data_IF_784386081603
#
_entry.id   IF_784386081603
#
_cell.length_a   1.000
_cell.length_b   1.000
_cell.length_c   1.000
_cell.angle_alpha   90.00
_cell.angle_beta   90.00
_cell.angle_gamma   90.00
#
_symmetry.space_group_name_H-M   'P 1'
#
loop_
_entity.id
_entity.type
_entity.pdbx_description
1 polymer ?
#
# COMPACT_ATOMS: atom_id res chain seq x y z
N UNK A 1 17.86 7.90 5.31
CA UNK A 1 16.89 6.97 4.92
C UNK A 1 15.69 6.88 4.24
N UNK A 2 15.53 6.35 3.46
CA UNK A 2 13.83 6.57 2.83
C UNK A 2 13.03 6.69 3.10
N UNK A 3 12.69 6.05 4.42
CA UNK A 3 11.12 6.28 5.15
C UNK A 3 11.19 7.57 5.42
N UNK A 4 12.03 8.22 5.98
CA UNK A 4 12.01 9.79 6.97
C UNK A 4 12.44 10.73 5.37
N UNK A 5 12.74 10.37 4.58
CA UNK A 5 12.67 11.29 3.11
C UNK A 5 11.30 11.69 2.96
N UNK A 6 10.06 10.92 3.06
CA UNK A 6 8.97 10.72 3.02
C UNK A 6 8.23 10.92 4.05
N UNK A 7 8.56 11.03 5.23
CA UNK A 7 7.97 11.79 6.74
C UNK A 7 7.37 10.70 7.03
N UNK A 8 8.19 9.02 6.81
CA UNK A 8 7.82 7.91 7.48
C UNK A 8 8.35 7.91 8.71
N UNK A 9 7.52 7.56 10.11
CA UNK A 9 8.54 6.87 11.26
C UNK A 9 8.96 5.54 11.22
N UNK A 10 9.61 5.14 11.52
CA UNK A 10 9.91 3.92 11.60
C UNK A 10 9.90 3.39 13.23
N UNK A 11 8.85 2.46 12.92
CA UNK A 11 8.72 2.16 14.53
C UNK A 11 9.69 0.98 15.25
N UNK A 12 9.72 -0.23 14.40
CA UNK A 12 10.55 -1.51 14.91
C UNK A 12 10.91 -2.58 13.44
N UNK A 13 12.26 -3.08 14.21
CA UNK A 13 12.31 -4.22 13.06
C UNK A 13 11.94 -5.18 13.67
N UNK A 14 11.44 -6.05 12.74
CA UNK A 14 10.67 -7.67 13.10
C UNK A 14 11.46 -8.96 12.71
N UNK A 15 12.60 -9.04 13.18
CA UNK A 15 13.26 -9.74 12.54
C UNK A 15 14.00 -9.38 11.41
N UNK A 16 13.59 -9.65 9.79
CA UNK A 16 14.20 -8.80 9.10
C UNK A 16 12.98 -8.05 8.46
N UNK A 17 11.97 -8.18 8.73
CA UNK A 17 10.91 -7.05 8.50
C UNK A 17 10.97 -6.10 9.20
N UNK A 18 10.56 -4.46 8.43
CA UNK A 18 10.53 -3.28 8.92
C UNK A 18 9.57 -2.72 8.72
N UNK A 19 8.56 -2.10 10.16
CA UNK A 19 7.49 -1.18 9.82
C UNK A 19 7.77 0.02 10.11
N UNK A 20 6.98 0.71 9.22
CA UNK A 20 6.82 2.40 8.82
C UNK A 20 5.60 2.27 9.13
N UNK A 21 5.03 3.98 9.89
CA UNK A 21 4.11 4.27 9.92
C UNK A 21 3.61 5.50 9.58
N UNK A 22 2.92 6.20 8.80
CA UNK A 22 2.63 7.80 8.83
C UNK A 22 1.67 8.23 9.60
N UNK A 23 1.22 9.46 9.44
CA UNK A 23 0.42 10.32 10.08
C UNK A 23 0.59 11.24 12.02
N UNK A 24 2.24 10.31 12.28
CA UNK A 24 2.41 10.44 13.58
C UNK A 24 4.13 10.99 13.78
N UNK A 25 4.54 11.58 13.99
CA UNK A 25 4.55 12.84 14.86
C UNK A 25 3.33 13.28 14.06
N UNK A 26 4.11 14.13 12.58
CA UNK A 26 3.49 14.89 11.66
C UNK A 26 2.44 14.07 10.20
N UNK A 27 1.98 15.00 10.14
CA UNK A 27 0.61 14.73 9.13
C UNK A 27 0.29 15.64 8.34
N UNK A 28 0.30 15.42 7.23
CA UNK A 28 -0.43 16.26 6.05
C UNK A 28 -2.19 15.74 5.73
N UNK A 29 -2.06 14.76 6.54
CA UNK A 29 -3.69 14.52 6.27
C UNK A 29 -3.83 12.92 5.66
N UNK A 30 -4.59 12.09 6.53
CA UNK A 30 -4.85 10.64 5.63
C UNK A 30 -4.75 10.50 4.16
N UNK A 31 -4.93 11.82 3.51
CA UNK A 31 -4.41 10.86 1.78
C UNK A 31 -3.20 11.50 1.54
N UNK A 32 -2.48 12.35 2.15
CA UNK A 32 -0.69 12.48 1.60
C UNK A 32 0.00 11.30 2.43
N UNK A 33 -0.40 11.36 3.47
CA UNK A 33 -0.28 10.23 4.50
C UNK A 33 0.26 9.20 3.84
N UNK A 34 -0.72 8.44 3.46
CA UNK A 34 -1.10 7.09 2.24
C UNK A 34 -0.44 7.38 1.02
N UNK A 35 -0.54 8.45 0.53
CA UNK A 35 0.53 8.64 -0.78
C UNK A 35 1.89 8.90 -0.70
N UNK A 36 2.47 9.23 0.36
CA UNK A 36 3.45 9.62 0.67
C UNK A 36 4.73 8.35 0.86
N UNK A 37 3.33 6.87 2.22
CA UNK A 37 3.83 5.54 1.92
C UNK A 37 3.60 4.87 0.99
N UNK A 38 3.41 5.18 0.14
CA UNK A 38 3.19 4.41 -1.38
C UNK A 38 4.26 5.40 -2.25
N UNK A 39 4.92 6.60 -2.48
CA UNK A 39 6.05 6.80 -3.19
C UNK A 39 7.30 6.24 -2.11
N UNK A 40 6.60 6.02 -1.18
CA UNK A 40 8.32 5.71 -0.59
C UNK A 40 8.78 4.52 -0.63
N UNK A 41 7.35 3.45 -0.79
CA UNK A 41 7.66 2.11 -1.24
C UNK A 41 8.05 1.92 -2.61
N UNK A 42 7.39 2.86 -3.54
CA UNK A 42 8.33 2.48 -4.93
C UNK A 42 9.24 3.23 -5.16
N UNK A 43 9.88 4.25 -4.13
CA UNK A 43 11.51 4.12 -3.90
C UNK A 43 12.20 3.69 -3.29
N UNK A 44 11.89 2.60 -2.47
CA UNK A 44 12.35 1.45 -1.79
C UNK A 44 12.72 0.27 -2.62
N UNK A 45 11.21 0.37 -3.91
CA UNK A 45 11.26 -0.96 -4.77
C UNK A 45 12.21 -0.73 -5.81
N UNK A 46 13.06 0.76 -6.11
CA UNK A 46 13.38 0.82 -6.93
C UNK A 46 15.05 0.85 -6.68
N UNK A 47 15.02 1.20 -5.56
CA UNK A 47 16.46 1.07 -5.15
C UNK A 47 16.83 -0.65 -4.29
N UNK A 48 16.14 -1.75 -4.21
CA UNK A 48 16.64 -3.17 -4.20
C UNK A 48 16.93 -3.28 -5.11
N UNK A 49 15.62 -3.20 -6.70
CA UNK A 49 16.27 -3.26 -7.97
C UNK A 49 17.88 -3.41 -8.19
N UNK A 50 18.10 -1.73 -7.79
CA UNK A 50 19.28 -1.35 -8.17
C UNK A 50 20.09 -2.30 -7.30
N UNK A 51 20.40 -2.69 -5.68
CA UNK A 51 21.02 -3.20 -5.13
C UNK A 51 21.44 -4.99 -5.41
N UNK A 52 20.32 -5.21 -6.09
CA UNK A 52 19.90 -6.77 -6.68
C UNK A 52 21.10 -6.62 -7.61
N UNK A 53 21.26 -5.60 -8.72
CA UNK A 53 22.29 -5.72 -9.78
C UNK A 53 23.53 -5.37 -8.99
N UNK A 54 23.48 -4.87 -8.25
CA UNK A 54 24.95 -4.73 -7.92
C UNK A 54 25.33 -6.01 -6.96
N UNK A 55 24.49 -6.39 -6.18
CA UNK A 55 24.88 -7.57 -5.36
C UNK A 55 25.19 -9.51 -6.50
N UNK A 56 24.41 -8.76 -7.39
CA UNK A 56 24.57 -9.97 -8.38
C UNK A 56 26.08 -9.94 -9.43
N UNK A 57 26.55 -8.66 -9.61
CA UNK A 57 27.61 -8.49 -10.19
C UNK A 57 28.90 -8.28 -9.35
N UNK A 58 28.63 -7.96 -7.91
CA UNK A 58 29.60 -9.01 -7.10
C UNK A 58 29.75 -10.31 -6.30
N UNK A 59 28.58 -11.03 -7.29
CA UNK A 59 29.02 -12.64 -7.39
C UNK A 59 27.72 -13.45 -6.54
N UNK A 60 26.92 -12.69 -5.73
CA UNK A 60 25.64 -13.04 -5.21
C UNK A 60 25.05 -13.63 -6.28
N UNK A 61 24.53 -14.91 -6.51
CA UNK A 61 23.72 -15.52 -6.65
C UNK A 61 22.44 -15.14 -7.18
N UNK A 62 21.63 -15.36 -5.28
CA UNK A 62 20.48 -15.00 -5.37
C UNK A 62 20.34 -13.72 -4.36
N UNK A 63 19.95 -12.52 -4.86
CA UNK A 63 19.89 -11.91 -3.85
C UNK A 63 18.43 -11.57 -3.20
N UNK A 64 18.79 -10.95 -2.09
CA UNK A 64 17.80 -10.58 -1.46
C UNK A 64 16.35 -9.81 -2.42
N UNK A 65 15.30 -10.31 -1.50
CA UNK A 65 14.26 -10.41 -2.28
C UNK A 65 13.24 -9.41 -0.88
N UNK A 66 12.15 -8.49 -1.32
CA UNK A 66 11.46 -7.79 -0.31
C UNK A 66 10.22 -7.67 -0.68
N UNK A 67 9.69 -7.78 0.31
CA UNK A 67 8.11 -8.00 0.13
C UNK A 67 7.41 -6.63 0.75
N UNK A 68 6.65 -5.97 -0.01
CA UNK A 68 6.02 -5.13 1.03
C UNK A 68 4.70 -4.74 1.06
N UNK A 69 3.76 -4.38 2.34
CA UNK A 69 2.19 -4.58 2.28
C UNK A 69 1.68 -2.85 2.98
N UNK A 70 1.13 -2.35 2.27
CA UNK A 70 0.54 -0.76 2.82
C UNK A 70 -1.00 -0.98 3.13
N UNK A 71 -1.70 -0.50 4.18
CA UNK A 71 -2.67 -0.50 4.02
C UNK A 71 -3.20 0.92 5.44
N UNK A 72 -4.01 1.82 4.65
CA UNK A 72 -4.41 2.57 5.33
C UNK A 72 -5.81 2.45 6.56
N UNK A 73 -5.83 3.02 7.29
CA UNK A 73 -6.86 2.54 8.06
C UNK A 73 -6.17 3.27 9.86
N UNK A 74 -7.61 3.16 10.57
CA UNK A 74 -7.08 4.16 12.62
C UNK A 74 -6.63 3.23 12.67
N UNK A 75 -5.43 3.80 13.58
CA UNK A 75 -4.72 3.18 14.69
C UNK A 75 -4.29 3.68 15.78
N UNK A 76 -3.41 3.32 17.18
CA UNK A 76 -3.24 4.07 18.09
C UNK A 76 -1.74 4.34 18.02
N UNK A 77 -1.73 5.58 18.41
CA UNK A 77 -0.32 5.29 18.40
C UNK A 77 0.26 6.52 19.82
N UNK A 78 1.30 5.85 20.27
CA UNK A 78 2.33 6.36 21.88
C UNK A 78 2.84 5.55 21.97
N UNK A 79 3.06 5.51 23.22
CA UNK A 79 3.79 4.80 24.59
C UNK A 79 3.29 4.02 25.45
N UNK A 80 3.35 2.74 24.86
CA UNK A 80 2.83 1.15 25.45
C UNK A 80 3.70 0.71 25.67
N UNK A 81 3.08 0.02 27.31
CA UNK A 81 4.00 -1.28 27.77
C UNK A 81 3.45 -1.11 29.44
N UNK A 82 4.75 -1.26 30.35
CA UNK A 82 4.61 -1.14 31.47
C UNK A 82 5.76 0.12 32.16
N UNK A 83 4.96 0.74 33.04
CA UNK A 83 6.37 1.78 34.06
C UNK A 83 7.59 1.05 33.71
N UNK A 84 8.04 0.18 33.78
CA UNK A 84 9.49 0.01 33.27
C UNK A 84 9.76 -0.01 32.29
N UNK A 85 9.39 -0.24 31.07
CA UNK A 85 9.39 -0.54 29.84
C UNK A 85 8.26 0.16 28.79
N UNK A 86 8.35 1.28 28.34
CA UNK A 86 7.37 2.13 27.42
C UNK A 86 8.13 1.78 26.08
N UNK A 87 7.58 1.50 25.08
CA UNK A 87 7.70 1.76 23.59
C UNK A 87 6.86 2.84 23.02
N UNK A 88 7.35 3.77 22.18
CA UNK A 88 6.43 4.61 21.25
C UNK A 88 5.85 3.54 20.06
N UNK A 89 4.78 3.00 19.96
CA UNK A 89 4.66 2.31 18.82
C UNK A 89 3.01 2.63 18.00
N UNK A 90 3.23 1.82 16.99
CA UNK A 90 1.73 2.13 16.31
C UNK A 90 0.88 0.53 16.84
N UNK A 91 -0.41 0.76 17.43
CA UNK A 91 -0.93 -0.53 17.89
C UNK A 91 -2.76 -0.42 16.68
N UNK A 92 -3.21 -1.59 16.55
CA UNK A 92 -4.48 -1.28 16.19
C UNK A 92 -4.66 -2.69 14.93
N UNK A 93 -6.06 -3.22 14.97
CA UNK A 93 -6.41 -3.99 13.51
C UNK A 93 -6.18 -4.08 12.48
N UNK A 94 -5.93 -2.61 12.17
CA UNK A 94 -5.54 -2.45 10.69
C UNK A 94 -3.57 -2.60 10.64
N UNK A 95 -2.70 -2.73 11.68
CA UNK A 95 -1.19 -2.69 11.48
C UNK A 95 -1.43 -4.34 10.85
N UNK A 96 -2.33 -4.94 11.64
CA UNK A 96 -2.60 -7.09 11.23
C UNK A 96 -2.52 -6.60 9.46
N UNK A 97 -3.69 -5.79 9.07
CA UNK A 97 -3.90 -5.64 7.61
C UNK A 97 -2.69 -5.96 7.01
N UNK A 98 -1.55 -4.65 7.25
CA UNK A 98 -0.56 -4.51 6.83
C UNK A 98 0.33 -5.62 6.79
N UNK A 99 0.71 -6.30 7.56
CA UNK A 99 1.08 -7.15 8.12
C UNK A 99 0.86 -8.61 6.83
N UNK A 100 -1.04 -8.75 6.99
CA UNK A 100 -1.10 -9.78 5.74
C UNK A 100 -0.85 -9.40 4.63
N UNK A 101 -0.88 -8.32 4.33
CA UNK A 101 -0.92 -7.47 2.95
C UNK A 101 0.63 -7.94 2.39
N UNK A 102 1.58 -7.63 2.95
CA UNK A 102 2.89 -8.08 3.05
C UNK A 102 3.29 -9.75 3.15
N UNK A 103 2.43 -10.28 3.73
CA UNK A 103 2.74 -12.33 3.80
C UNK A 103 1.98 -12.77 1.96
N UNK A 104 1.33 -12.01 2.01
CA UNK A 104 0.54 -12.17 0.63
C UNK A 104 1.21 -11.64 -0.43
N UNK A 105 1.91 -10.40 -0.46
CA UNK A 105 3.00 -9.67 -1.98
C UNK A 105 3.77 -10.84 -2.44
N UNK A 106 3.88 -10.88 -4.17
CA UNK A 106 5.01 -11.68 -4.29
C UNK A 106 6.53 -10.96 -4.11
N UNK A 107 6.81 -12.37 -4.46
CA UNK A 107 8.65 -11.37 -4.16
C UNK A 107 8.93 -10.41 -4.69
N UNK A 108 9.57 -9.07 -4.44
CA UNK A 108 9.79 -7.89 -5.24
C UNK A 108 8.45 -7.09 -5.02
N UNK A 109 7.56 -7.85 -4.97
CA UNK A 109 5.94 -6.78 -5.32
C UNK A 109 5.79 -6.16 -3.95
N UNK A 110 4.45 -4.91 -4.22
CA UNK A 110 3.79 -4.36 -3.15
C UNK A 110 2.45 -4.39 -3.55
N UNK A 111 1.95 -4.42 -2.02
CA UNK A 111 0.46 -4.57 -2.35
C UNK A 111 -0.02 -3.93 -1.22
N UNK A 112 -0.85 -3.63 -1.35
CA UNK A 112 -1.53 -2.60 -1.19
C UNK A 112 -3.47 -2.90 -0.59
N UNK A 113 -4.10 -2.58 0.35
CA UNK A 113 -5.39 -2.55 0.31
C UNK A 113 -6.21 -1.17 -0.94
N UNK A 114 -7.46 -1.46 -0.63
CA UNK A 114 -8.37 -0.62 -1.67
C UNK A 114 -8.13 0.52 -0.57
N UNK A 115 -8.29 1.12 0.76
CA UNK A 115 -7.94 2.19 1.68
C UNK A 115 -6.89 3.23 1.25
N UNK A 116 -5.84 1.70 0.65
CA UNK A 116 -4.77 3.02 0.55
C UNK A 116 -4.77 2.77 -1.13
N UNK A 117 -5.67 2.34 -1.89
CA UNK A 117 -5.30 2.76 -3.55
C UNK A 117 -6.71 3.66 -3.49
N UNK A 118 -7.62 3.78 -2.88
CA UNK A 118 -8.24 5.01 -3.32
C UNK A 118 -7.86 6.25 -2.70
N UNK A 119 -6.68 6.39 -1.96
CA UNK A 119 -5.87 8.09 -2.14
C UNK A 119 -4.73 8.04 -2.82
N UNK A 120 -4.11 6.89 -3.94
CA UNK A 120 -2.78 7.22 -4.08
C UNK A 120 -3.65 6.78 -5.85
N UNK A 121 -4.13 6.47 -6.45
CA UNK A 121 -4.99 5.46 -7.45
C UNK A 121 -4.12 6.36 -8.68
N UNK A 122 -4.24 7.80 -8.52
CA UNK A 122 -3.87 8.86 -9.58
C UNK A 122 -2.30 8.42 -9.53
N UNK A 123 -1.70 7.92 -8.81
CA UNK A 123 0.14 7.85 -8.80
C UNK A 123 0.48 6.51 -9.09
N UNK A 124 -0.37 5.52 -9.39
CA UNK A 124 0.48 3.87 -9.47
C UNK A 124 -0.75 3.29 -10.82
N UNK A 125 -0.09 2.43 -11.54
CA UNK A 125 -1.70 1.53 -12.26
C UNK A 125 -1.02 0.11 -11.35
N UNK A 126 -2.21 -0.38 -10.86
CA UNK A 126 -2.72 -1.51 -10.59
C UNK A 126 -3.31 -3.05 -10.86
N UNK A 127 -3.09 -4.07 -10.63
CA UNK A 127 -3.47 -5.62 -10.70
C UNK A 127 -4.70 -5.61 -9.61
N UNK A 128 -5.98 -5.84 -9.74
CA UNK A 128 -6.53 -6.40 -8.95
C UNK A 128 -6.28 -7.82 -8.54
N UNK A 129 -5.56 -7.91 -7.37
CA UNK A 129 -5.88 -9.64 -7.02
C UNK A 129 -6.96 -10.16 -5.63
N UNK A 130 -8.17 -9.87 -5.97
CA UNK A 130 -8.35 -10.25 -5.08
C UNK A 130 -8.97 -9.71 -3.67
N UNK A 131 -9.76 -10.50 -2.82
CA UNK A 131 -10.26 -10.76 -1.66
C UNK A 131 -9.15 -11.38 -0.46
N UNK A 132 -8.65 -10.79 0.80
CA UNK A 132 -8.32 -11.46 1.68
C UNK A 132 -8.83 -11.27 3.38
N UNK A 133 -9.60 -12.90 3.22
CA UNK A 133 -9.95 -12.85 4.45
C UNK A 133 -9.48 -13.29 5.90
N UNK A 134 -9.37 -12.42 6.90
CA UNK A 134 -8.22 -12.16 8.08
C UNK A 134 -9.69 -12.42 8.99
N UNK A 135 -9.11 -13.65 9.90
CA UNK A 135 -9.47 -14.09 11.46
C UNK A 135 -9.28 -12.34 12.15
N UNK A 136 -10.46 -12.38 12.92
CA UNK A 136 -10.55 -11.02 13.42
C UNK A 136 -10.69 -9.73 12.81
N UNK A 137 -11.18 -9.84 11.83
CA UNK A 137 -11.09 -8.65 10.85
C UNK A 137 -12.76 -9.21 10.19
N UNK A 138 -13.65 -8.74 10.51
CA UNK A 138 -15.19 -8.65 9.61
C UNK A 138 -15.70 -7.93 8.49
N UNK A 139 -14.33 -7.87 7.70
CA UNK A 139 -14.65 -7.41 6.20
C UNK A 139 -13.51 -8.21 5.26
N UNK A 140 -14.48 -7.73 3.97
CA UNK A 140 -13.01 -9.11 3.35
C UNK A 140 -12.19 -7.44 2.63
N UNK A 141 -11.04 -7.82 2.81
CA UNK A 141 -9.77 -6.78 2.29
C UNK A 141 -9.36 -6.95 0.73
N UNK A 142 -9.81 -5.94 -0.13
CA UNK A 142 -9.41 -5.95 -1.71
C UNK A 142 -8.53 -5.58 -1.90
N UNK A 143 -7.85 -6.46 -2.54
CA UNK A 143 -6.34 -6.27 -2.60
C UNK A 143 -5.77 -5.75 -3.75
N UNK A 144 -5.13 -4.98 -3.90
CA UNK A 144 -3.98 -4.18 -5.84
C UNK A 144 -3.12 -4.43 -5.11
N UNK A 145 -2.13 -5.28 -6.63
CA UNK A 145 -0.93 -5.41 -6.71
C UNK A 145 -0.35 -4.00 -7.53
N UNK A 146 0.82 -3.51 -6.60
CA UNK A 146 0.96 -2.14 -7.63
C UNK A 146 2.25 -2.53 -8.58
N UNK A 147 1.53 -2.06 -10.13
CA UNK A 147 2.48 -2.59 -11.34
C UNK A 147 3.91 -1.63 -11.57
N UNK A 148 3.65 -0.62 -11.80
CA UNK A 148 3.91 0.78 -12.46
C UNK A 148 3.22 2.08 -11.47
N UNK A 149 5.12 2.99 -11.56
CA UNK A 149 4.18 4.55 -11.64
C UNK A 149 3.14 5.02 -12.52
N UNK A 150 2.53 6.03 -12.41
CA UNK A 150 1.84 6.82 -13.44
C UNK A 150 2.87 7.64 -13.82
N UNK A 151 3.41 7.70 -14.43
CA UNK A 151 4.40 8.67 -15.51
C UNK A 151 3.45 9.96 -15.85
N UNK A 152 2.44 10.88 -15.23
CA UNK A 152 2.51 12.12 -16.14
C UNK A 152 3.45 12.79 -17.11
N UNK A 153 3.22 12.58 -18.41
CA UNK A 153 4.10 13.35 -19.47
C UNK A 153 3.26 14.59 -18.84
N UNK A 154 4.22 15.41 -18.71
CA UNK A 154 4.30 17.08 -19.01
C UNK A 154 4.08 17.15 -20.18
N UNK A 155 3.20 17.00 -20.86
CA UNK A 155 3.07 17.46 -22.34
C UNK A 155 1.25 17.03 -23.21
N UNK A 156 0.93 18.48 -22.59
CA UNK A 156 -0.63 18.60 -23.05
C UNK A 156 -0.90 18.04 -24.21
N UNK A 157 -1.64 16.98 -24.43
CA UNK A 157 -2.58 16.58 -25.22
C UNK A 157 -3.53 15.61 -24.78
N UNK A 158 -4.70 15.94 -24.63
CA UNK A 158 -6.34 15.28 -24.49
C UNK A 158 -6.29 13.90 -25.47
N UNK A 159 -5.85 12.91 -24.82
CA UNK A 159 -6.50 11.76 -26.09
C UNK A 159 -8.05 11.98 -25.87
N UNK A 160 -8.73 11.99 -27.13
CA UNK A 160 -9.83 12.77 -27.53
C UNK A 160 -10.83 10.99 -27.28
N UNK A 161 -11.87 10.70 -26.81
CA UNK A 161 -12.79 10.31 -26.35
C UNK A 161 -13.38 9.39 -26.88
N UNK A 162 -12.79 8.08 -27.00
CA UNK A 162 -13.72 7.41 -27.36
C UNK A 162 -15.19 6.51 -26.40
N UNK A 163 -15.73 6.97 -27.04
CA UNK A 163 -17.06 5.81 -26.65
C UNK A 163 -17.09 4.91 -25.97
N UNK A 164 -17.27 4.47 -24.91
CA UNK A 164 -18.15 2.88 -24.90
C UNK A 164 -19.01 2.94 -24.57
N UNK A 165 -20.02 2.87 -25.29
CA UNK A 165 -21.54 2.86 -25.08
C UNK A 165 -21.72 1.47 -24.11
N UNK A 166 -22.73 1.91 -23.13
CA UNK A 166 -23.83 0.89 -22.95
C UNK A 166 -23.47 0.18 -21.81
N UNK A 167 -23.66 0.54 -20.46
CA UNK A 167 -24.14 -0.49 -19.56
C UNK A 167 -25.43 0.06 -18.84
N UNK A 168 -26.92 -0.23 -20.18
CA UNK A 168 -28.16 0.62 -19.67
C UNK A 168 -28.88 -0.70 -18.76
N UNK A 169 -28.69 -0.52 -17.35
CA UNK A 169 -29.35 -1.36 -16.30
C UNK A 169 -30.85 -1.05 -16.68
N UNK A 170 -31.21 -2.43 -16.79
CA UNK A 170 -33.09 -2.58 -17.53
C UNK A 170 -33.83 -2.39 -15.73
N UNK A 171 -34.19 -1.41 -15.68
CA UNK A 171 -35.21 -1.08 -14.92
C UNK A 171 -36.43 -2.38 -15.36
N UNK A 172 -36.87 -3.61 -14.90
CA UNK A 172 -37.71 -4.16 -15.05
C UNK A 172 -39.11 -3.64 -13.99
N UNK A 173 -40.15 -2.58 -14.75
CA UNK A 173 -41.34 -2.37 -14.50
C UNK A 173 -41.68 -4.06 -13.98
N UNK A 174 -42.63 -3.85 -13.15
CA UNK A 174 -43.42 -4.81 -12.50
C UNK A 174 -44.44 -3.40 -11.84
N UNK A 175 -45.62 -3.70 -12.77
CA UNK A 175 -46.82 -2.87 -12.78
C UNK A 175 -47.82 -3.47 -13.72
N UNK A 176 -49.05 -3.86 -13.32
CA UNK A 176 -50.56 -4.49 -13.97
C UNK A 176 -50.65 -6.15 -14.11
N UNK A 177 -51.07 -7.03 -13.52
CA UNK A 177 -52.12 -6.94 -13.99
C UNK A 177 -52.70 -8.19 -13.10
N UNK A 178 -54.03 -7.56 -12.14
CA UNK A 178 -55.39 -8.38 -11.64
C UNK A 178 -55.21 -9.91 -10.84
#
# INVERSE_FOLDING_TARGET
LIAQKHGGTIDKYIGDAMMVFFGDPDSEGEREDARACVRMSLEMQDKIKDLQKKWRNEGFADPFEVRMGINTGYCNVGNFGSEQRLTYTVIGGEVNVAQRLEAAAEPNGILISYETYAHAQDLIDVEPKGAIQMKGINRDIKTFAILNRVVKNQQGAAPESEKSEDYLIKETNLDQAE
#
